data_IF_512950472425
#
_entry.id   IF_512950472425
#
_cell.length_a   1.000
_cell.length_b   1.000
_cell.length_c   1.000
_cell.angle_alpha   90.00
_cell.angle_beta   90.00
_cell.angle_gamma   90.00
#
_symmetry.space_group_name_H-M   'P 1'
#
loop_
_entity.id
_entity.type
_entity.pdbx_description
1 polymer ?
#
# COMPACT_ATOMS: atom_id res chain seq x y z
N UNK A 1 -20.87 -13.49 -10.33
CA UNK A 1 -20.15 -12.95 -10.72
C UNK A 1 -18.45 -13.86 -10.86
N UNK A 2 -18.19 -13.28 -12.39
CA UNK A 2 -17.05 -14.25 -12.70
C UNK A 2 -16.13 -14.68 -11.77
N UNK A 3 -15.43 -15.96 -11.99
CA UNK A 3 -14.43 -15.94 -10.84
C UNK A 3 -13.15 -14.70 -11.31
N UNK A 4 -13.21 -14.55 -12.76
CA UNK A 4 -11.82 -13.80 -13.32
C UNK A 4 -11.84 -12.22 -12.81
N UNK A 5 -12.93 -11.70 -12.58
CA UNK A 5 -13.48 -10.44 -11.72
C UNK A 5 -12.87 -10.43 -10.14
N UNK A 6 -12.98 -11.50 -9.37
CA UNK A 6 -11.91 -11.51 -8.37
C UNK A 6 -10.93 -11.86 -8.87
N UNK A 7 -10.29 -12.19 -9.24
CA UNK A 7 -8.66 -12.46 -9.50
C UNK A 7 -8.59 -10.93 -9.80
N UNK A 8 -8.97 -9.82 -10.24
CA UNK A 8 -8.86 -8.53 -10.56
C UNK A 8 -9.22 -7.21 -9.57
N UNK A 9 -9.67 -7.73 -8.29
CA UNK A 9 -10.13 -6.50 -7.59
C UNK A 9 -8.97 -6.50 -6.24
N UNK A 10 -8.72 -5.55 -5.82
CA UNK A 10 -7.42 -5.25 -4.66
C UNK A 10 -8.72 -5.28 -3.36
N UNK A 11 -8.75 -6.71 -2.41
CA UNK A 11 -9.29 -6.63 -1.26
C UNK A 11 -8.31 -5.93 0.21
N UNK A 12 -8.95 -4.73 0.74
CA UNK A 12 -8.01 -4.65 1.99
C UNK A 12 -8.31 -5.77 2.77
N UNK A 13 -8.76 -6.55 3.31
CA UNK A 13 -9.37 -7.99 3.96
C UNK A 13 -8.31 -8.94 3.95
N UNK A 14 -7.41 -8.93 2.49
CA UNK A 14 -6.41 -9.57 2.57
C UNK A 14 -5.45 -9.76 3.31
N UNK A 15 -4.47 -8.21 3.93
CA UNK A 15 -3.70 -8.07 4.65
C UNK A 15 -4.23 -8.89 5.93
N UNK A 16 -5.31 -8.34 6.59
CA UNK A 16 -5.41 -9.49 7.88
C UNK A 16 -5.90 -10.90 8.06
N UNK A 17 -5.60 -11.36 7.12
CA UNK A 17 -6.38 -13.03 6.86
C UNK A 17 -5.05 -14.06 6.76
N UNK A 18 -3.79 -13.51 7.56
CA UNK A 18 -2.40 -14.17 7.96
C UNK A 18 -2.01 -14.77 6.69
N UNK A 19 -2.03 -14.48 4.94
CA UNK A 19 -1.12 -14.51 4.19
C UNK A 19 -0.33 -14.07 3.64
N UNK A 20 -0.02 -12.98 4.33
CA UNK A 20 0.77 -12.03 4.45
C UNK A 20 2.49 -12.63 5.29
N UNK A 21 3.34 -12.91 4.94
CA UNK A 21 4.12 -13.39 6.08
C UNK A 21 4.86 -12.95 6.51
N UNK A 22 5.27 -11.40 6.34
CA UNK A 22 5.93 -10.83 6.81
C UNK A 22 5.03 -9.82 7.81
N UNK A 23 3.83 -9.94 7.71
CA UNK A 23 2.79 -8.78 8.64
C UNK A 23 1.71 -9.90 9.82
N UNK A 24 1.23 -9.18 11.04
CA UNK A 24 0.65 -10.40 11.42
C UNK A 24 -0.72 -10.11 10.78
N UNK A 25 -1.42 -10.64 11.32
CA UNK A 25 -3.25 -10.87 10.52
C UNK A 25 -3.58 -9.26 11.78
N UNK A 26 -3.18 -8.80 12.77
CA UNK A 26 -3.57 -7.71 13.28
C UNK A 26 -2.68 -6.73 13.29
N UNK A 27 -1.94 -6.78 12.70
CA UNK A 27 -1.49 -5.19 11.88
C UNK A 27 -1.85 -5.11 10.31
N UNK A 28 -1.68 -6.31 10.25
CA UNK A 28 -2.81 -6.41 8.59
C UNK A 28 -3.64 -5.71 8.88
N UNK A 29 -4.89 -6.16 9.51
CA UNK A 29 -6.05 -5.79 9.86
C UNK A 29 -6.24 -4.53 10.39
N UNK A 30 -5.78 -4.03 10.93
CA UNK A 30 -5.04 -2.43 11.60
C UNK A 30 -4.77 -1.57 9.67
N UNK A 31 -4.07 -1.81 9.28
CA UNK A 31 -3.89 -1.04 8.11
C UNK A 31 -4.79 -0.81 6.87
N UNK A 32 -5.84 -2.15 7.11
CA UNK A 32 -7.05 -2.29 6.20
C UNK A 32 -7.90 -1.41 6.80
N UNK A 33 -8.20 -1.62 8.11
CA UNK A 33 -9.38 -0.60 8.57
C UNK A 33 -8.66 0.80 8.65
N UNK A 34 -7.31 1.26 8.59
CA UNK A 34 -6.81 2.59 8.50
C UNK A 34 -7.08 3.42 6.84
N UNK A 35 -7.02 2.13 5.76
CA UNK A 35 -7.31 2.50 4.38
C UNK A 35 -8.96 2.64 4.07
N UNK A 36 -9.45 1.81 4.54
CA UNK A 36 -10.98 1.99 4.58
C UNK A 36 -11.41 3.37 4.87
N UNK A 37 -11.09 3.91 6.60
CA UNK A 37 -11.32 4.91 7.02
C UNK A 37 -10.93 5.97 6.16
N UNK A 38 -10.19 6.17 5.50
CA UNK A 38 -9.07 7.15 4.44
C UNK A 38 -10.42 7.15 3.10
N UNK A 39 -10.82 6.07 2.64
CA UNK A 39 -11.41 6.00 1.21
C UNK A 39 -12.83 6.69 1.57
N UNK A 40 -13.39 5.74 2.99
CA UNK A 40 -15.04 6.26 3.26
C UNK A 40 -14.73 7.95 3.13
N UNK A 41 -14.06 8.26 4.08
CA UNK A 41 -13.50 10.12 4.67
C UNK A 41 -13.68 10.87 3.33
N UNK A 42 -13.25 10.04 2.18
CA UNK A 42 -12.61 10.93 0.84
C UNK A 42 -14.20 11.04 0.26
N UNK A 43 -15.55 9.96 0.91
CA UNK A 43 -17.07 9.47 0.13
C UNK A 43 -16.96 8.66 -1.15
N UNK A 44 -15.82 7.79 -0.74
CA UNK A 44 -15.40 6.62 -2.01
C UNK A 44 -16.42 5.38 -1.35
N UNK A 45 -17.26 4.32 -2.32
CA UNK A 45 -17.74 3.36 -1.85
C UNK A 45 -17.18 2.34 -2.23
N UNK A 46 -17.15 1.01 -1.47
CA UNK A 46 -16.32 -0.17 -1.58
C UNK A 46 -16.65 -0.81 -2.73
N UNK A 47 -15.27 -0.73 -4.11
CA UNK A 47 -15.52 -0.72 -5.15
C UNK A 47 -15.06 -0.16 -6.52
N UNK A 48 -14.92 1.25 -5.31
CA UNK A 48 -14.18 2.63 -6.33
C UNK A 48 -13.06 1.59 -7.06
N UNK A 49 -12.99 2.30 -8.30
CA UNK A 49 -11.65 1.95 -9.03
C UNK A 49 -10.47 3.01 -8.69
N UNK A 50 -9.35 1.83 -8.24
CA UNK A 50 -8.20 2.72 -8.08
C UNK A 50 -7.50 2.65 -8.94
N UNK A 51 -6.92 3.73 -9.32
CA UNK A 51 -5.98 4.28 -10.53
C UNK A 51 -4.54 3.81 -10.31
N UNK A 52 -4.18 2.72 -10.99
CA UNK A 52 -2.62 2.96 -10.61
C UNK A 52 -1.82 3.49 -11.96
N UNK A 53 -0.44 3.89 -11.74
CA UNK A 53 0.02 4.70 -12.46
C UNK A 53 1.48 4.39 -12.26
N UNK A 54 2.63 4.10 -13.34
CA UNK A 54 3.87 4.67 -12.72
C UNK A 54 4.69 3.55 -14.11
N UNK A 55 5.88 2.60 -13.01
CA UNK A 55 6.03 1.45 -13.83
C UNK A 55 4.85 0.19 -13.88
N UNK A 56 4.21 0.05 -13.21
CA UNK A 56 2.72 -0.81 -13.84
C UNK A 56 1.90 0.20 -13.82
N UNK A 57 0.70 0.12 -14.89
CA UNK A 57 -0.44 0.51 -14.62
C UNK A 57 -1.36 -0.07 -15.01
N UNK A 58 -2.98 0.50 -14.76
CA UNK A 58 -4.06 -0.20 -14.57
C UNK A 58 -5.39 0.26 -13.91
N UNK A 59 -6.19 -0.14 -14.02
CA UNK A 59 -7.65 -0.06 -13.26
C UNK A 59 -8.17 -1.00 -12.50
N UNK A 60 -8.03 -0.67 -10.87
CA UNK A 60 -8.51 -1.98 -10.79
C UNK A 60 -9.57 -1.53 -9.33
N UNK A 61 -10.70 -2.34 -8.66
CA UNK A 61 -11.75 -2.58 -7.78
C UNK A 61 -11.32 -2.36 -6.54
N UNK A 62 -10.93 -1.50 -5.64
CA UNK A 62 -10.79 -1.67 -4.31
C UNK A 62 -11.77 -2.09 -3.82
N UNK A 63 -12.08 -2.92 -3.16
CA UNK A 63 -12.89 -3.37 -1.68
C UNK A 63 -12.78 -3.26 -0.41
N UNK A 64 -12.92 -2.58 0.60
CA UNK A 64 -13.39 -3.17 1.59
C UNK A 64 -14.11 -3.34 2.79
N UNK A 65 -14.45 -3.79 4.15
CA UNK A 65 -15.30 -3.65 5.02
C UNK A 65 -15.72 -1.90 5.17
N UNK A 66 -16.71 -1.49 5.35
CA UNK A 66 -17.45 -0.48 5.50
C UNK A 66 -17.04 -0.07 7.28
N UNK A 67 -16.61 1.31 7.42
CA UNK A 67 -15.68 1.30 8.69
C UNK A 67 -16.89 2.04 9.69
N UNK A 68 -17.27 0.73 11.22
CA UNK A 68 -17.99 1.35 12.02
C UNK A 68 -17.46 2.46 13.08
N UNK A 69 -18.42 2.74 13.58
CA UNK A 69 -17.83 3.92 14.72
C UNK A 69 -16.64 4.15 15.42
N UNK A 70 -16.41 2.91 15.76
CA UNK A 70 -14.95 2.60 16.24
C UNK A 70 -14.52 2.98 15.61
N UNK A 71 -14.15 2.29 14.58
CA UNK A 71 -13.08 2.19 13.34
C UNK A 71 -12.32 4.04 13.59
N UNK A 72 -14.25 4.53 12.85
CA UNK A 72 -13.82 6.15 12.68
C UNK A 72 -13.13 6.58 13.56
N UNK A 73 -13.47 6.54 15.17
CA UNK A 73 -12.99 6.71 16.85
C UNK A 73 -11.46 6.52 16.52
N UNK A 74 -10.97 5.44 16.47
CA UNK A 74 -9.30 4.69 16.34
C UNK A 74 -8.93 5.51 15.43
N UNK A 75 -9.04 6.02 13.71
CA UNK A 75 -8.58 6.47 12.84
C UNK A 75 -8.84 8.32 12.66
N UNK A 76 -9.14 9.10 13.96
CA UNK A 76 -9.70 10.02 14.07
C UNK A 76 -8.33 11.00 13.94
N UNK A 77 -7.00 10.48 14.12
CA UNK A 77 -6.01 11.32 13.48
C UNK A 77 -5.84 10.94 12.16
N UNK A 78 -5.83 12.07 11.35
CA UNK A 78 -6.15 11.68 9.63
C UNK A 78 -4.49 11.51 9.91
N UNK A 79 -3.36 12.13 10.07
CA UNK A 79 -1.89 11.61 9.67
C UNK A 79 -1.53 9.94 9.92
N UNK A 80 -2.07 9.53 10.92
CA UNK A 80 -1.73 7.80 11.51
C UNK A 80 -2.79 7.27 10.53
N UNK A 81 -3.87 7.71 10.13
CA UNK A 81 -4.85 7.08 9.41
C UNK A 81 -4.43 7.35 7.76
N UNK A 82 -3.68 8.22 7.02
CA UNK A 82 -3.26 8.19 5.94
C UNK A 82 -2.12 7.84 5.72
N UNK A 83 -1.26 7.39 6.71
CA UNK A 83 0.08 6.87 6.41
C UNK A 83 0.14 5.55 6.86
N UNK A 84 -0.66 5.02 7.35
CA UNK A 84 -1.08 3.52 8.17
C UNK A 84 -2.11 2.81 6.18
N UNK A 85 -3.18 3.68 6.45
CA UNK A 85 -3.80 3.28 4.79
C UNK A 85 -3.24 3.05 3.86
N UNK A 86 -2.07 4.16 3.37
CA UNK A 86 -1.28 4.25 1.90
C UNK A 86 -0.54 2.76 2.52
N UNK A 87 -0.05 2.56 3.66
CA UNK A 87 1.04 1.23 4.12
C UNK A 87 0.09 -0.15 3.30
N UNK A 88 -1.06 0.03 3.73
CA UNK A 88 -2.37 -1.42 3.87
C UNK A 88 -2.24 -1.49 1.98
N UNK A 89 -2.56 -0.68 1.59
CA UNK A 89 -2.64 -0.15 -0.19
C UNK A 89 -1.79 -0.44 -1.17
N UNK A 90 -0.52 -0.33 -0.21
CA UNK A 90 1.02 -0.08 -0.86
C UNK A 90 1.48 -1.54 -0.78
N UNK A 91 1.08 -2.53 0.01
CA UNK A 91 1.21 -3.72 0.16
C UNK A 91 0.63 -5.08 -0.56
N UNK A 92 -1.07 -4.48 -0.50
CA UNK A 92 -1.95 -5.06 -1.17
C UNK A 92 -1.24 -5.20 -3.00
N UNK A 93 -0.99 -3.94 -3.04
CA UNK A 93 -0.08 -3.73 -4.65
C UNK A 93 1.10 -4.49 -4.85
N UNK A 94 2.28 -4.41 -3.58
CA UNK A 94 3.00 -5.20 -4.25
C UNK A 94 2.64 -6.66 -4.48
N UNK A 95 2.04 -7.48 -3.74
CA UNK A 95 1.35 -8.29 -3.69
C UNK A 95 0.74 -9.17 -4.56
N UNK A 96 -0.34 -8.09 -5.08
CA UNK A 96 -0.98 -8.44 -6.25
C UNK A 96 -0.98 -7.82 -7.74
N UNK A 97 0.40 -7.22 -7.75
CA UNK A 97 1.21 -6.54 -8.79
C UNK A 97 2.10 -6.74 -9.05
N UNK A 98 2.99 -6.54 -7.96
CA UNK A 98 4.52 -6.90 -8.20
C UNK A 98 4.92 -8.19 -7.99
N UNK A 99 4.31 -9.20 -7.56
CA UNK A 99 4.52 -10.45 -7.08
C UNK A 99 5.51 -10.36 -5.94
N UNK A 100 5.80 -9.53 -5.04
CA UNK A 100 6.51 -9.76 -3.48
C UNK A 100 5.32 -9.40 -2.20
N UNK A 101 5.81 -10.22 -1.15
CA UNK A 101 5.18 -9.99 0.26
C UNK A 101 6.26 -9.19 0.96
N UNK A 102 5.77 -8.65 1.92
CA UNK A 102 6.64 -7.66 3.00
C UNK A 102 7.20 -8.89 3.96
N UNK A 103 8.71 -9.32 4.17
CA UNK A 103 9.57 -9.83 5.13
C UNK A 103 9.70 -8.82 6.23
N UNK A 104 9.87 -7.86 6.79
CA UNK A 104 9.93 -7.59 7.65
C UNK A 104 9.45 -6.02 7.52
N UNK A 105 9.62 -5.65 8.38
CA UNK A 105 9.24 -3.69 8.54
C UNK A 105 11.26 -3.12 8.83
N UNK A 106 11.61 -2.27 8.11
CA UNK A 106 12.43 -1.72 7.77
C UNK A 106 12.42 -0.73 9.47
N UNK A 107 13.86 -0.80 9.80
CA UNK A 107 14.82 -0.08 11.17
C UNK A 107 14.44 1.35 10.92
N UNK A 108 14.38 1.72 12.01
CA UNK A 108 14.03 3.77 11.23
C UNK A 108 15.53 4.03 11.30
N UNK A 109 15.38 5.06 10.12
CA UNK A 109 16.62 5.90 9.68
C UNK A 109 17.07 5.47 8.45
N UNK A 110 16.51 3.75 7.56
CA UNK A 110 17.02 3.25 7.00
C UNK A 110 16.69 4.03 5.58
N UNK A 111 15.29 4.79 5.63
CA UNK A 111 15.10 5.52 4.18
C UNK A 111 14.17 4.78 3.30
N UNK A 112 14.01 3.51 3.97
CA UNK A 112 12.64 3.06 3.00
C UNK A 112 11.74 1.97 4.19
N UNK A 113 10.52 1.96 4.43
CA UNK A 113 9.68 1.23 5.43
C UNK A 113 9.39 0.06 5.40
N UNK A 114 9.94 -0.72 4.59
CA UNK A 114 9.34 -2.26 4.22
C UNK A 114 10.38 -2.97 3.58
N UNK A 115 11.30 -4.19 3.54
CA UNK A 115 11.64 -5.23 2.99
C UNK A 115 10.43 -6.10 2.67
N UNK A 116 10.51 -6.32 1.08
CA UNK A 116 9.59 -7.17 0.18
C UNK A 116 10.71 -8.14 -0.34
N UNK A 117 10.28 -9.39 -0.48
CA UNK A 117 10.81 -10.27 -1.27
C UNK A 117 9.64 -11.25 -2.01
N UNK A 118 10.05 -12.11 -3.05
CA UNK A 118 8.95 -12.67 -4.26
C UNK A 118 8.19 -13.83 -3.13
N UNK A 119 7.16 -13.63 -3.51
CA UNK A 119 5.87 -14.71 -3.17
C UNK A 119 5.98 -15.93 -3.61
N UNK A 120 6.40 -16.95 -3.36
CA UNK A 120 7.53 -17.89 -3.81
C UNK A 120 6.53 -19.16 -2.34
N UNK A 121 5.89 -19.96 -3.22
CA UNK A 121 4.98 -21.41 -2.34
C UNK A 121 6.13 -22.15 -1.62
N UNK A 122 6.89 -21.56 -0.38
CA UNK A 122 7.23 -22.32 0.46
C UNK A 122 8.96 -22.52 0.54
N UNK A 123 9.34 -21.20 -0.01
CA UNK A 123 10.77 -21.34 -0.15
C UNK A 123 11.46 -20.06 0.72
N UNK A 124 12.76 -19.74 1.30
CA UNK A 124 12.92 -18.86 1.59
C UNK A 124 13.17 -17.53 1.17
N UNK A 125 12.26 -16.38 1.39
CA UNK A 125 12.23 -15.48 1.13
C UNK A 125 13.74 -14.60 0.07
N UNK A 126 14.03 -15.30 -1.13
CA UNK A 126 15.72 -14.36 -1.88
C UNK A 126 15.40 -13.60 -2.62
N UNK A 127 15.38 -12.20 -2.30
CA UNK A 127 15.33 -10.90 -2.76
C UNK A 127 14.66 -9.59 -1.88
N UNK A 128 15.80 -8.85 -1.61
CA UNK A 128 15.44 -7.73 -0.84
C UNK A 128 15.20 -6.48 -1.32
N UNK A 129 14.19 -6.63 -1.97
CA UNK A 129 13.43 -5.30 -2.33
C UNK A 129 12.91 -4.43 -1.17
N UNK A 130 13.76 -2.96 -1.76
CA UNK A 130 13.20 -1.93 -0.82
C UNK A 130 11.49 -1.50 -1.13
N UNK A 131 10.48 -0.84 0.15
CA UNK A 131 9.48 -0.56 -0.16
C UNK A 131 9.53 0.85 0.68
N UNK A 132 9.24 1.82 -0.37
CA UNK A 132 8.80 3.13 0.62
C UNK A 132 7.59 3.31 0.55
N UNK A 133 6.78 3.80 1.17
CA UNK A 133 5.20 4.07 1.13
C UNK A 133 5.15 5.75 1.48
N UNK A 134 4.26 6.45 0.77
CA UNK A 134 3.38 7.48 1.00
C UNK A 134 1.82 7.66 1.23
N UNK A 135 1.22 8.41 2.04
CA UNK A 135 -0.19 8.50 1.75
C UNK A 135 -0.59 10.13 1.40
N UNK A 136 -1.26 10.26 0.86
CA UNK A 136 -1.50 11.28 0.48
C UNK A 136 -3.39 11.80 0.70
N UNK A 137 -3.66 12.31 1.76
CA UNK A 137 -5.33 12.19 1.94
C UNK A 137 -6.61 12.70 0.56
N UNK A 138 -5.71 14.03 0.46
CA UNK A 138 -6.12 15.14 -0.45
C UNK A 138 -5.46 15.87 -1.30
N UNK A 139 -4.84 15.44 -2.50
CA UNK A 139 -3.92 15.93 -2.99
C UNK A 139 -4.14 16.29 -5.07
N UNK A 140 -3.26 16.75 -5.67
CA UNK A 140 -3.04 16.79 -6.75
C UNK A 140 -2.28 15.76 -6.99
N UNK A 141 -2.29 15.44 -8.84
CA UNK A 141 -1.32 14.30 -9.46
C UNK A 141 0.37 15.40 -9.34
N UNK A 142 0.32 16.52 -9.44
CA UNK A 142 1.38 17.22 -8.89
C UNK A 142 1.81 16.93 -7.66
N UNK A 143 1.04 16.77 -6.63
CA UNK A 143 1.40 16.73 -5.01
C UNK A 143 1.94 14.95 -5.02
N UNK A 144 1.29 14.39 -5.61
CA UNK A 144 1.64 12.84 -6.14
C UNK A 144 3.47 12.80 -6.34
N UNK A 145 3.36 13.16 -7.85
CA UNK A 145 4.78 13.34 -8.33
C UNK A 145 5.50 14.24 -7.53
N UNK A 146 5.39 15.12 -6.88
CA UNK A 146 6.46 15.46 -6.14
C UNK A 146 6.72 14.42 -4.93
N UNK A 147 5.93 13.59 -4.36
CA UNK A 147 6.32 12.82 -3.52
C UNK A 147 6.81 11.75 -3.96
N UNK A 148 6.41 11.11 -5.00
CA UNK A 148 7.36 10.31 -5.89
C UNK A 148 8.86 10.39 -6.22
N UNK A 149 9.21 11.87 -6.25
CA UNK A 149 10.69 12.33 -6.41
C UNK A 149 11.12 12.29 -4.94
N UNK A 150 10.17 12.42 -4.10
CA UNK A 150 11.45 12.74 -2.24
C UNK A 150 11.64 11.67 -2.03
N UNK A 151 10.72 10.43 -2.37
CA UNK A 151 11.03 9.45 -1.55
C UNK A 151 12.13 8.50 -2.51
N UNK A 152 11.79 8.64 -3.61
CA UNK A 152 12.94 8.15 -4.49
C UNK A 152 14.33 8.48 -4.02
N UNK A 153 14.58 9.78 -4.16
CA UNK A 153 15.51 10.38 -3.31
C UNK A 153 15.99 10.44 -1.88
N UNK A 154 15.06 10.24 -1.42
CA UNK A 154 15.47 9.12 0.23
C UNK A 154 15.77 7.76 -0.10
N UNK A 155 15.60 7.18 -0.52
CA UNK A 155 15.75 5.64 -0.85
C UNK A 155 17.31 6.14 -1.30
N UNK A 156 17.72 6.74 -2.60
CA UNK A 156 19.16 6.76 -3.16
C UNK A 156 19.87 7.01 -1.94
N UNK A 157 20.12 7.80 -1.16
CA UNK A 157 20.87 8.37 -0.50
C UNK A 157 20.91 7.23 1.07
N UNK A 158 20.14 6.34 0.77
CA UNK A 158 20.67 5.14 1.87
C UNK A 158 21.69 4.07 0.71
N UNK A 159 22.60 4.16 0.99
CA UNK A 159 24.14 3.15 0.32
C UNK A 159 23.38 2.09 0.07
N UNK A 160 22.27 1.70 -0.20
CA UNK A 160 22.07 0.24 -0.72
C UNK A 160 22.01 0.18 -2.26
N UNK A 161 22.20 -1.16 -2.21
CA UNK A 161 22.55 -1.83 -3.71
C UNK A 161 21.71 -2.19 -4.55
N UNK A 162 20.47 -2.79 -3.83
CA UNK A 162 19.39 -3.18 -3.79
C UNK A 162 18.51 -2.31 -4.41
N UNK A 163 17.49 -3.05 -5.62
CA UNK A 163 16.14 -2.72 -6.22
C UNK A 163 15.16 -1.61 -4.74
N UNK A 164 14.41 -0.75 -5.75
CA UNK A 164 13.26 -0.70 -4.57
C UNK A 164 12.32 0.29 -5.42
N UNK A 165 10.79 0.38 -4.40
CA UNK A 165 9.63 0.90 -4.84
C UNK A 165 9.72 2.27 -4.17
N UNK A 166 8.78 3.01 -4.51
CA UNK A 166 8.16 3.79 -3.80
C UNK A 166 6.82 4.08 -4.47
N UNK A 167 5.84 3.61 -3.58
CA UNK A 167 4.55 3.65 -3.50
C UNK A 167 3.77 4.74 -2.86
N UNK A 168 3.09 5.67 -3.93
CA UNK A 168 2.04 6.81 -3.28
C UNK A 168 0.78 6.70 -3.44
N UNK A 169 0.14 6.37 -2.59
CA UNK A 169 -1.46 6.40 -2.66
C UNK A 169 -2.08 7.85 -2.07
N UNK A 170 -2.97 8.36 -2.99
CA UNK A 170 -3.90 9.33 -2.74
C UNK A 170 -5.42 8.90 -2.90
N UNK A 171 -5.62 9.89 -1.70
CA UNK A 171 -7.40 8.81 -1.14
C UNK A 171 -8.43 9.88 -2.09
N UNK A 172 -8.27 11.26 -2.21
CA UNK A 172 -9.38 11.31 -2.51
C UNK A 172 -9.73 11.54 -4.01
N UNK A 173 -8.88 11.13 -4.58
CA UNK A 173 -8.85 11.35 -6.55
C UNK A 173 -7.97 9.87 -6.19
N UNK A 174 -9.09 8.33 -5.96
CA UNK A 174 -8.61 7.10 -5.90
C UNK A 174 -7.12 6.46 -6.52
N UNK A 175 -5.82 6.90 -6.47
CA UNK A 175 -4.99 6.68 -7.12
C UNK A 175 -3.74 6.04 -6.63
N UNK A 176 -3.37 4.95 -6.90
CA UNK A 176 -1.60 4.72 -6.55
C UNK A 176 -0.45 5.16 -7.58
N UNK A 177 0.59 5.52 -7.37
CA UNK A 177 1.65 5.46 -7.92
C UNK A 177 2.82 4.62 -7.93
N UNK A 178 3.58 4.03 -8.78
CA UNK A 178 4.50 3.14 -8.46
C UNK A 178 5.43 3.21 -9.11
N UNK A 179 6.65 3.71 -8.57
CA UNK A 179 8.11 4.28 -9.09
C UNK A 179 8.93 3.25 -8.70
N UNK A 180 10.18 3.20 -9.19
CA UNK A 180 11.21 2.23 -9.09
C UNK A 180 12.65 3.16 -8.38
N UNK A 181 13.45 2.89 -8.17
CA UNK A 181 14.46 3.55 -7.90
C UNK A 181 15.46 2.84 -9.18
#
# INVERSE_FOLDING_TARGET
MSERRREQSLDLRDLGDGSMVGLSPEVGGSLAQAGAVCMESQQHEPGVELVVTGSIAGGYPLQWEPPDEQARRTWRNDIDATENGAAGVALLLARRLLGYVTTSRSRHGTGFDYWLGRDVDGDPIQDEVRLEVSGIRQGTSVDVDRRVREKLSQMNRAEAATSGYAIIVEFGCPTAKVATT
#
